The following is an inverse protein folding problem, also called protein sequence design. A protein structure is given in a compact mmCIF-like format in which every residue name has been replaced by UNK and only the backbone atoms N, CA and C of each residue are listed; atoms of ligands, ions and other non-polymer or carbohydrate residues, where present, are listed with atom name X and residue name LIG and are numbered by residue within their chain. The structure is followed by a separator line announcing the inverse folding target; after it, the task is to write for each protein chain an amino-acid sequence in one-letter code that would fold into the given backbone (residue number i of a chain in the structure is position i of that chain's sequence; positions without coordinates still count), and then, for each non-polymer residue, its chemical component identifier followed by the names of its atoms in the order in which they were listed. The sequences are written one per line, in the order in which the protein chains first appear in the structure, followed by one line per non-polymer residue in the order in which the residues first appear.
data_IF_781099959399
#
_entry.id   IF_781099959399
#
_cell.length_a   1.000
_cell.length_b   1.000
_cell.length_c   1.000
_cell.angle_alpha   90.00
_cell.angle_beta   90.00
_cell.angle_gamma   90.00
#
_symmetry.space_group_name_H-M   'P 1'
#
loop_
_entity.id
_entity.type
_entity.pdbx_description
1 polymer ?
#
# COMPACT_ATOMS: atom_id res chain seq x y z
N UNK A 1 4.25 -4.27 -12.77
CA UNK A 1 3.34 -2.71 -13.03
C UNK A 1 3.88 -2.70 -14.76
N UNK A 2 4.52 -2.23 -15.38
CA UNK A 2 4.59 -2.78 -17.02
C UNK A 2 4.35 -3.79 -17.80
N UNK A 3 3.83 -4.68 -17.29
CA UNK A 3 3.29 -6.03 -18.25
C UNK A 3 1.71 -5.87 -18.28
N UNK A 4 1.13 -5.46 -17.04
CA UNK A 4 -0.17 -5.32 -16.79
C UNK A 4 -0.79 -3.93 -16.33
N UNK A 5 -0.01 -2.76 -16.67
CA UNK A 5 -0.20 -1.82 -16.26
C UNK A 5 -1.28 -1.46 -15.47
N UNK A 6 -1.01 -1.96 -14.34
CA UNK A 6 -1.96 -1.99 -12.93
C UNK A 6 -0.96 -0.24 -12.14
N UNK A 7 -1.94 0.72 -11.86
CA UNK A 7 -1.39 1.28 -11.02
C UNK A 7 -1.34 1.28 -9.89
N UNK A 8 -2.61 0.30 -9.08
CA UNK A 8 -2.41 -0.13 -7.68
C UNK A 8 -2.49 -1.57 -7.48
N UNK A 9 -1.75 -2.29 -6.91
CA UNK A 9 -2.31 -3.77 -6.41
C UNK A 9 -1.90 -3.81 -5.00
N UNK A 10 -2.76 -4.83 -4.81
CA UNK A 10 -3.35 -5.13 -3.10
C UNK A 10 -2.45 -6.60 -3.05
N UNK A 11 -1.62 -6.40 -2.06
CA UNK A 11 -1.09 -7.63 -1.41
C UNK A 11 -1.54 -8.13 -0.12
N UNK A 12 -2.15 -9.39 -0.24
CA UNK A 12 -2.22 -10.37 1.06
C UNK A 12 -0.89 -11.32 1.68
N UNK A 13 -0.43 -11.14 3.11
CA UNK A 13 0.43 -12.19 3.19
C UNK A 13 1.57 -11.46 3.07
N UNK A 14 1.78 -9.89 3.45
CA UNK A 14 3.10 -9.39 3.27
C UNK A 14 4.70 -9.89 3.80
N UNK A 15 4.02 -10.35 5.54
CA UNK A 15 5.03 -11.03 6.27
C UNK A 15 5.81 -10.20 6.81
N UNK A 16 5.64 -8.82 6.49
CA UNK A 16 6.76 -8.14 7.32
C UNK A 16 6.56 -7.40 8.41
N UNK A 17 7.17 -7.11 9.32
CA UNK A 17 6.78 -6.71 10.60
C UNK A 17 6.76 -5.31 10.65
N UNK A 18 5.98 -5.01 11.64
CA UNK A 18 5.65 -3.14 11.59
C UNK A 18 4.79 -2.85 10.66
N UNK A 19 4.70 -1.69 10.53
CA UNK A 19 4.01 -0.53 9.24
C UNK A 19 4.84 0.33 8.56
N UNK A 20 5.15 1.29 7.46
CA UNK A 20 5.61 1.88 6.68
C UNK A 20 5.23 2.07 5.03
N UNK A 21 6.26 2.82 4.91
CA UNK A 21 6.91 2.82 3.34
C UNK A 21 8.07 3.00 2.75
N UNK A 22 8.46 1.59 1.55
CA UNK A 22 9.34 1.49 1.31
C UNK A 22 10.10 3.22 0.74
N UNK A 23 12.10 3.10 1.12
CA UNK A 23 12.25 4.12 0.26
C UNK A 23 12.23 4.38 -1.55
N UNK A 24 11.22 4.87 -1.82
CA UNK A 24 11.01 5.13 -2.97
C UNK A 24 9.54 4.98 -3.27
N UNK A 25 8.75 5.13 -2.21
CA UNK A 25 6.90 5.39 -1.91
C UNK A 25 6.38 4.23 -2.95
N UNK A 26 7.13 2.99 -3.62
CA UNK A 26 6.31 2.45 -4.03
C UNK A 26 5.01 1.04 -3.10
N UNK A 27 6.04 1.12 -2.16
CA UNK A 27 4.99 -0.19 -1.19
C UNK A 27 4.44 0.39 0.13
N UNK A 28 3.39 0.76 0.31
CA UNK A 28 2.87 0.32 1.89
C UNK A 28 2.81 -0.16 2.27
N UNK A 29 3.02 -0.87 3.68
CA UNK A 29 2.40 -1.99 4.17
C UNK A 29 1.65 -2.07 5.50
N UNK A 30 1.49 -2.75 6.05
CA UNK A 30 0.82 -3.23 7.70
C UNK A 30 0.97 -4.32 8.01
N UNK A 31 1.53 -4.75 9.03
CA UNK A 31 2.17 -5.82 9.25
C UNK A 31 2.15 -6.36 10.97
N UNK A 32 2.91 -7.26 11.46
CA UNK A 32 2.46 -7.35 12.65
C UNK A 32 3.64 -7.09 13.29
N UNK A 33 3.70 -6.52 14.45
CA UNK A 33 5.19 -5.89 15.47
C UNK A 33 6.04 -6.96 15.80
N UNK A 34 5.54 -7.70 15.93
CA UNK A 34 6.59 -9.23 16.88
C UNK A 34 6.52 -10.53 15.90
N UNK A 35 5.92 -10.55 14.76
CA UNK A 35 6.06 -11.77 13.94
C UNK A 35 5.82 -11.86 12.17
N UNK A 36 6.18 -12.19 11.76
CA UNK A 36 6.42 -12.50 10.13
C UNK A 36 4.93 -13.28 9.76
N UNK A 37 4.00 -12.62 10.20
CA UNK A 37 3.10 -13.49 10.12
C UNK A 37 2.09 -12.35 9.07
N UNK A 38 0.74 -13.15 8.54
CA UNK A 38 -0.40 -12.04 7.88
C UNK A 38 0.40 -10.94 7.22
N UNK A 39 0.15 -9.47 7.06
CA UNK A 39 0.37 -8.61 6.81
C UNK A 39 -0.33 -8.24 5.43
N UNK A 40 -0.80 -6.62 5.35
CA UNK A 40 -1.40 -6.09 4.23
C UNK A 40 -0.38 -5.22 3.51
N UNK A 41 -0.37 -5.36 1.76
CA UNK A 41 0.23 -3.63 1.39
C UNK A 41 -0.30 -3.82 0.20
N UNK A 42 0.10 -2.21 -0.26
CA UNK A 42 -0.06 -1.88 -1.49
C UNK A 42 0.91 -1.42 -2.45
N UNK A 43 1.21 -2.27 -3.52
CA UNK A 43 1.94 -1.52 -4.04
C UNK A 43 1.78 -0.74 -5.32
N UNK A 44 2.31 0.46 -6.10
CA UNK A 44 1.73 1.27 -6.27
C UNK A 44 3.10 1.52 -7.74
N UNK A 45 2.04 2.71 -8.98
CA UNK A 45 2.94 2.64 -9.99
C UNK A 45 3.47 4.06 -9.68
N UNK A 46 4.77 4.67 -10.40
CA UNK A 46 5.08 5.68 -10.03
C UNK A 46 4.13 6.98 -10.41
N UNK A 47 2.90 6.62 -11.30
CA UNK A 47 1.42 7.57 -11.04
C UNK A 47 1.19 7.61 -9.94
N UNK A 48 0.84 6.33 -9.61
CA UNK A 48 0.08 6.64 -8.22
C UNK A 48 0.49 7.04 -7.13
N UNK A 49 1.74 6.94 -6.73
CA UNK A 49 2.94 7.18 -5.92
C UNK A 49 2.60 8.66 -5.54
N UNK A 50 2.81 9.57 -6.62
CA UNK A 50 2.59 10.61 -6.83
C UNK A 50 1.05 11.36 -6.31
N UNK A 51 -0.02 10.42 -6.51
CA UNK A 51 -1.53 10.68 -6.35
C UNK A 51 -1.92 10.01 -4.72
N UNK A 52 -0.77 9.60 -3.82
CA UNK A 52 -1.34 9.48 -2.72
C UNK A 52 -1.24 10.50 -1.84
N UNK A 53 -2.72 10.61 -0.90
CA UNK A 53 -3.15 11.73 -0.05
C UNK A 53 -2.17 11.45 1.03
N UNK A 54 -2.36 10.12 1.70
CA UNK A 54 -1.96 9.60 2.58
C UNK A 54 -2.53 7.74 2.87
N UNK A 55 -2.28 6.83 4.02
CA UNK A 55 -2.29 5.88 4.23
C UNK A 55 -2.95 5.66 5.38
N UNK A 56 -3.22 4.53 5.81
CA UNK A 56 -3.79 4.27 7.47
C UNK A 56 -3.91 2.68 7.61
N UNK A 57 -2.66 2.34 8.17
CA UNK A 57 -2.37 0.74 8.68
C UNK A 57 -3.85 0.66 9.98
N UNK A 58 -4.54 -0.02 9.59
CA UNK A 58 -5.64 -0.49 10.82
C UNK A 58 -5.40 -1.49 11.55
N UNK A 59 -5.21 -2.59 10.73
CA UNK A 59 -4.70 -3.96 11.30
C UNK A 59 -3.41 -4.57 10.39
N UNK A 60 -3.29 -5.70 11.10
CA UNK A 60 -1.94 -6.95 10.21
C UNK A 60 -2.46 -7.33 9.35
N UNK A 61 -4.29 -6.73 8.75
CA UNK A 61 -4.62 -7.27 7.90
C UNK A 61 -5.43 -6.70 6.70
N UNK A 62 -5.36 -5.40 7.42
CA UNK A 62 -6.02 -4.31 6.73
C UNK A 62 -5.29 -2.62 6.95
N UNK A 63 -4.91 -2.38 5.56
CA UNK A 63 -4.91 -0.96 5.36
C UNK A 63 -5.65 -0.46 4.09
N UNK A 64 -5.75 0.59 4.99
CA UNK A 64 -6.24 2.05 3.34
C UNK A 64 -5.35 3.25 3.08
N UNK A 65 -5.45 3.24 1.93
CA UNK A 65 -4.92 4.41 0.90
C UNK A 65 -5.47 5.05 0.29
N UNK A 66 -5.21 6.37 0.55
CA UNK A 66 -6.27 7.87 -0.18
C UNK A 66 -5.80 7.72 -1.44
N UNK A 67 -6.05 8.00 -2.55
CA UNK A 67 -5.89 8.97 -3.93
C UNK A 67 -6.32 9.86 -4.06
N UNK A 68 -6.06 10.79 -5.27
CA UNK A 68 -6.22 12.08 -5.77
C UNK A 68 -6.49 11.40 -7.27
N UNK A 69 -7.86 11.09 -7.46
CA UNK A 69 -7.81 11.34 -9.04
C UNK A 69 -8.51 12.42 -9.63
N UNK A 70 -8.63 12.84 -11.05
CA UNK A 70 -9.20 13.69 -11.46
C UNK A 70 -10.68 13.50 -11.11
N UNK A 71 -11.43 12.77 -10.86
CA UNK A 71 -12.94 13.57 -10.70
C UNK A 71 -12.77 12.99 -9.39
N UNK A 72 -12.47 12.31 -8.38
CA UNK A 72 -13.43 12.30 -7.50
C UNK A 72 -11.50 11.92 -6.48
N UNK A 73 -11.56 11.46 -4.69
CA UNK A 73 -10.61 10.80 -4.11
C UNK A 73 -11.06 9.40 -4.17
N UNK A 74 -10.06 8.62 -4.86
CA UNK A 74 -10.09 7.09 -4.15
C UNK A 74 -9.77 6.52 -2.77
N UNK A 75 -10.64 5.71 -2.08
CA UNK A 75 -9.98 4.98 -0.68
C UNK A 75 -10.23 3.47 -0.89
#
# INVERSE_FOLDING_TARGET
MKRFRFNVIGISEVRWRGKGEISGGDLIWSGEDSTHNRGAGMLRSARAKHTLIGYNPISSRVITARFHTATFKLT
#
